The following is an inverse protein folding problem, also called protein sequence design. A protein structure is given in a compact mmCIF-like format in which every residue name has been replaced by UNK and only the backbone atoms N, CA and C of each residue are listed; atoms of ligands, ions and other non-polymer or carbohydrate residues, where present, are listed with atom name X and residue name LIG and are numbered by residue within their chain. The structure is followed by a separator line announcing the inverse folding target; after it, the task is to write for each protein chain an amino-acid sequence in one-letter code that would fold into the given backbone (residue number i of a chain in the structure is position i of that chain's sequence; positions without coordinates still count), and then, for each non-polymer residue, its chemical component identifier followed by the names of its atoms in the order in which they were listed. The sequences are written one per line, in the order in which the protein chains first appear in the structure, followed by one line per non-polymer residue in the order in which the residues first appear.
data_IF_129854700332
#
_entry.id   IF_129854700332
#
_cell.length_a   1.000
_cell.length_b   1.000
_cell.length_c   1.000
_cell.angle_alpha   90.00
_cell.angle_beta   90.00
_cell.angle_gamma   90.00
#
_symmetry.space_group_name_H-M   'P 1'
#
loop_
_entity.id
_entity.type
_entity.pdbx_description
1 polymer ?
#
# COMPACT_ATOMS: atom_id res chain seq x y z
N UNK A 1 -5.11 11.48 21.16
CA UNK A 1 -3.67 11.59 19.87
C UNK A 1 -3.34 10.14 19.49
N UNK A 2 -4.05 9.86 18.22
CA UNK A 2 -3.91 8.16 17.61
C UNK A 2 -2.60 8.27 17.53
N UNK A 3 -1.85 7.14 18.43
CA UNK A 3 -0.43 6.61 18.52
C UNK A 3 -0.15 5.67 17.02
N UNK A 4 0.69 6.29 16.28
CA UNK A 4 1.45 5.57 15.43
C UNK A 4 2.20 4.61 15.53
N UNK A 5 2.54 3.52 14.75
CA UNK A 5 3.36 2.31 14.84
C UNK A 5 4.20 2.37 13.23
N UNK A 6 5.67 2.27 14.04
CA UNK A 6 6.20 2.22 12.27
C UNK A 6 6.52 0.70 11.63
N UNK A 7 6.47 0.20 10.68
CA UNK A 7 6.35 -0.89 10.36
C UNK A 7 7.73 -0.82 9.44
N UNK A 8 8.95 -2.13 9.50
CA UNK A 8 9.78 -2.17 8.97
C UNK A 8 9.76 -3.87 8.43
N UNK A 9 9.57 -4.15 9.18
CA UNK A 9 9.55 -5.67 8.83
C UNK A 9 8.03 -5.85 8.70
N UNK A 10 8.46 -6.95 7.17
CA UNK A 10 7.59 -7.53 6.34
C UNK A 10 6.43 -8.25 6.65
N UNK A 11 6.49 -9.20 7.19
CA UNK A 11 5.63 -9.92 8.05
C UNK A 11 4.77 -9.21 8.95
N UNK A 12 5.20 -7.81 9.62
CA UNK A 12 4.08 -7.19 10.97
C UNK A 12 3.76 -6.26 9.32
N UNK A 13 3.82 -6.12 8.38
CA UNK A 13 3.12 -5.00 7.27
C UNK A 13 2.03 -5.77 7.02
N UNK A 14 2.54 -7.69 6.53
CA UNK A 14 1.58 -8.43 5.74
C UNK A 14 0.31 -8.60 6.67
N UNK A 15 0.92 -9.15 8.07
CA UNK A 15 -0.15 -8.97 8.78
C UNK A 15 -1.31 -8.09 9.34
N UNK A 16 -0.68 -6.78 9.58
CA UNK A 16 -1.29 -5.22 9.84
C UNK A 16 -2.06 -5.30 8.41
N UNK A 17 -1.87 -5.62 7.33
CA UNK A 17 -2.79 -5.37 5.91
C UNK A 17 -3.55 -6.42 6.09
N UNK A 18 -3.41 -7.57 6.26
CA UNK A 18 -4.29 -8.58 6.28
C UNK A 18 -5.43 -8.34 7.03
N UNK A 19 -5.19 -8.22 8.09
CA UNK A 19 -6.46 -7.64 9.14
C UNK A 19 -7.50 -6.56 8.91
N UNK A 20 -6.94 -5.76 7.73
CA UNK A 20 -7.84 -4.98 7.21
C UNK A 20 -8.38 -5.11 5.31
N UNK A 21 -8.26 -6.65 5.43
CA UNK A 21 -8.15 -6.83 3.49
C UNK A 21 -7.08 -5.98 3.03
N UNK A 22 -6.22 -5.57 3.27
CA UNK A 22 -4.97 -4.85 2.34
C UNK A 22 -4.46 -5.67 1.51
N UNK A 23 -4.56 -4.53 0.25
CA UNK A 23 -3.49 -5.38 -0.58
C UNK A 23 -2.20 -4.73 -1.29
N UNK A 24 -1.83 -5.08 -1.74
CA UNK A 24 -0.01 -4.25 -2.02
C UNK A 24 -0.43 -3.80 -3.51
N UNK A 25 0.12 -2.39 -3.54
CA UNK A 25 -0.51 -1.70 -4.52
C UNK A 25 0.32 -0.49 -5.23
N UNK A 26 1.38 -0.28 -6.59
CA UNK A 26 2.07 0.73 -6.70
C UNK A 26 1.09 1.70 -7.29
N UNK A 27 1.81 2.58 -7.27
CA UNK A 27 0.86 3.72 -8.34
C UNK A 27 1.90 4.39 -8.84
N UNK A 28 1.93 4.41 -10.43
CA UNK A 28 2.81 4.65 -11.05
C UNK A 28 2.35 5.98 -11.70
N UNK A 29 2.88 7.08 -10.48
CA UNK A 29 2.32 8.80 -10.77
C UNK A 29 3.46 9.22 -11.60
N UNK A 30 3.59 8.74 -13.30
CA UNK A 30 4.40 9.06 -14.31
C UNK A 30 2.87 9.77 -15.26
N UNK A 31 2.92 11.22 -15.22
CA UNK A 31 3.16 12.34 -16.24
C UNK A 31 4.45 13.53 -16.35
N UNK A 32 4.56 13.64 -15.28
CA UNK A 32 5.81 14.90 -14.81
C UNK A 32 7.47 14.23 -14.56
N UNK A 33 8.30 14.94 -14.98
CA UNK A 33 9.82 14.59 -14.53
C UNK A 33 9.74 14.86 -13.03
N UNK A 34 9.69 13.86 -12.26
CA UNK A 34 10.14 14.12 -10.79
C UNK A 34 9.29 13.05 -9.94
N UNK A 35 8.05 12.77 -10.27
CA UNK A 35 7.40 12.10 -9.08
C UNK A 35 7.85 10.90 -9.31
N UNK A 36 8.13 10.04 -8.26
CA UNK A 36 8.94 8.52 -8.12
C UNK A 36 7.57 7.66 -7.64
N UNK A 37 7.24 6.85 -8.63
CA UNK A 37 6.35 5.73 -8.05
C UNK A 37 6.25 5.54 -6.42
N UNK A 38 4.95 5.62 -6.23
CA UNK A 38 4.67 5.37 -4.52
C UNK A 38 3.75 4.28 -4.43
N UNK A 39 4.72 3.39 -3.28
CA UNK A 39 4.32 2.27 -2.84
C UNK A 39 2.54 2.41 -1.90
N UNK A 40 1.60 1.60 -2.45
CA UNK A 40 -0.21 1.94 -1.46
C UNK A 40 -0.36 0.77 -1.24
N UNK A 41 -1.04 0.76 0.09
CA UNK A 41 -2.20 0.02 0.13
C UNK A 41 -3.53 -0.32 -0.36
N UNK A 42 -4.02 -0.80 -1.03
CA UNK A 42 -5.40 -0.44 -1.25
C UNK A 42 -6.12 -2.04 -0.02
N UNK A 43 -7.55 -1.07 0.54
CA UNK A 43 -8.37 -1.91 1.24
C UNK A 43 -9.48 -2.33 0.56
N UNK A 44 -9.46 -2.60 -0.85
CA UNK A 44 -11.09 -2.63 -1.72
C UNK A 44 -11.08 -4.00 -1.75
N UNK A 45 -12.82 -4.42 -1.28
CA UNK A 45 -12.98 -5.59 -1.32
C UNK A 45 -13.19 -6.42 -3.06
N UNK A 46 -13.00 -5.34 -3.42
CA UNK A 46 -13.36 -5.85 -4.96
C UNK A 46 -11.78 -6.18 -5.69
N UNK A 47 -10.79 -5.94 -4.99
CA UNK A 47 -9.33 -5.93 -5.77
C UNK A 47 -9.03 -7.07 -6.33
N UNK A 48 -9.83 -8.53 -6.12
CA UNK A 48 -9.59 -9.62 -6.28
C UNK A 48 -10.57 -10.68 -7.15
N UNK A 49 -12.10 -9.50 -7.67
CA UNK A 49 -12.83 -10.41 -8.04
C UNK A 49 -12.90 -9.62 -9.64
N UNK A 50 -11.96 -9.14 -9.72
CA UNK A 50 -11.86 -8.85 -11.33
C UNK A 50 -10.40 -8.45 -12.09
N UNK A 51 -10.09 -10.27 -12.26
CA UNK A 51 -8.86 -10.86 -12.97
C UNK A 51 -9.38 -10.66 -14.61
N UNK A 52 -10.77 -10.25 -14.85
CA UNK A 52 -11.43 -10.22 -16.06
C UNK A 52 -12.13 -9.36 -16.64
N UNK A 53 -11.31 -7.94 -16.05
CA UNK A 53 -11.80 -6.62 -16.69
C UNK A 53 -10.43 -6.64 -17.51
N UNK A 54 -10.16 -6.31 -18.89
CA UNK A 54 -9.44 -5.45 -19.50
C UNK A 54 -9.28 -4.19 -19.66
N UNK A 55 -10.24 -3.90 -19.06
CA UNK A 55 -10.25 -2.01 -19.38
C UNK A 55 -10.62 -1.45 -18.35
N UNK A 56 -9.96 -0.95 -17.08
CA UNK A 56 -9.51 0.03 -16.59
C UNK A 56 -9.19 1.42 -17.43
N UNK A 57 -9.37 2.72 -17.37
CA UNK A 57 -9.06 3.88 -18.93
C UNK A 57 -7.46 3.81 -18.02
N UNK A 58 -6.57 3.58 -18.96
CA UNK A 58 -5.34 4.00 -18.22
C UNK A 58 -4.68 5.40 -17.49
N UNK A 59 -5.80 6.35 -17.95
CA UNK A 59 -5.51 7.95 -17.64
C UNK A 59 -6.32 8.48 -16.34
N UNK A 60 -6.45 7.49 -15.39
CA UNK A 60 -7.17 8.08 -13.84
C UNK A 60 -6.52 8.24 -12.44
N UNK A 61 -5.12 7.93 -12.87
CA UNK A 61 -3.88 8.32 -12.15
C UNK A 61 -3.94 6.68 -11.35
N UNK A 62 -3.88 5.45 -12.40
CA UNK A 62 -3.99 4.06 -11.95
C UNK A 62 -3.00 3.42 -10.86
N UNK A 63 -3.63 3.15 -10.07
CA UNK A 63 -2.61 1.87 -9.08
C UNK A 63 -2.94 0.37 -9.62
N UNK A 64 -1.31 -0.06 -9.54
CA UNK A 64 -1.76 -1.18 -10.36
C UNK A 64 -1.34 -2.45 -9.06
N UNK A 65 -1.97 -3.63 -9.02
CA UNK A 65 -2.10 -4.54 -7.46
C UNK A 65 -0.77 -5.50 -7.95
N UNK A 66 -0.05 -5.59 -7.22
CA UNK A 66 0.97 -6.05 -7.50
C UNK A 66 1.09 -7.64 -6.61
N UNK A 67 2.41 -8.46 -6.28
CA UNK A 67 2.38 -8.80 -5.12
C UNK A 67 3.18 -8.75 -4.29
N UNK A 68 3.20 -9.13 -2.93
CA UNK A 68 3.98 -8.99 -2.00
C UNK A 68 5.41 -8.82 -2.04
N UNK A 69 6.08 -9.86 -2.63
CA UNK A 69 7.51 -10.09 -3.41
C UNK A 69 7.75 -9.14 -3.84
N UNK A 70 7.17 -8.46 -4.82
CA UNK A 70 7.63 -7.39 -5.37
C UNK A 70 7.79 -5.78 -5.08
N UNK A 71 6.20 -5.70 -4.24
CA UNK A 71 5.79 -4.50 -3.34
C UNK A 71 7.40 -4.75 -2.11
N UNK A 72 7.53 -5.73 -1.17
CA UNK A 72 8.36 -5.50 -0.35
C UNK A 72 9.83 -5.27 -1.22
N UNK A 73 10.13 -5.70 -2.51
CA UNK A 73 11.56 -5.80 -2.96
C UNK A 73 11.88 -4.00 -3.28
N UNK A 74 11.19 -3.19 -3.30
CA UNK A 74 10.69 -1.95 -3.82
C UNK A 74 10.78 -0.83 -2.79
N UNK A 75 9.91 -1.61 -1.72
CA UNK A 75 10.44 -1.27 -0.05
C UNK A 75 11.60 -1.20 0.47
N UNK A 76 11.99 -2.40 -0.08
CA UNK A 76 13.73 -2.51 0.71
C UNK A 76 14.55 -2.02 0.29
N UNK A 77 14.55 -1.92 -1.06
CA UNK A 77 15.72 -1.58 -2.38
C UNK A 77 15.52 0.39 -1.99
N UNK A 78 14.25 0.87 -1.44
CA UNK A 78 13.96 2.45 -1.47
C UNK A 78 13.74 2.53 0.31
N UNK A 79 14.37 1.91 1.00
CA UNK A 79 14.59 1.79 2.08
C UNK A 79 13.35 2.28 2.72
N UNK A 80 12.09 2.03 2.90
CA UNK A 80 10.88 2.96 3.07
C UNK A 80 10.15 2.14 4.33
N UNK A 81 9.45 2.86 5.25
CA UNK A 81 8.80 2.44 6.79
C UNK A 81 7.63 2.91 6.52
N UNK A 82 6.40 1.69 6.75
CA UNK A 82 5.33 1.67 6.72
C UNK A 82 4.99 2.49 7.80
N UNK A 83 4.25 3.45 8.06
CA UNK A 83 3.56 4.14 9.05
C UNK A 83 2.19 4.08 9.46
N UNK A 84 1.55 3.33 10.17
CA UNK A 84 0.07 3.00 10.62
C UNK A 84 0.00 3.36 11.68
N UNK A 85 -1.38 3.67 11.86
CA UNK A 85 -2.41 3.85 13.46
C UNK A 85 -2.28 2.83 13.92
N UNK A 86 -2.03 2.86 15.19
CA UNK A 86 -2.00 2.19 16.34
C UNK A 86 -3.41 1.16 16.17
N UNK A 87 -3.60 0.21 16.62
CA UNK A 87 -5.06 -0.73 16.48
C UNK A 87 -5.41 -0.39 18.00
N UNK A 88 -6.84 0.35 17.75
CA UNK A 88 -7.80 0.61 19.07
C UNK A 88 -8.93 -0.01 19.20
N UNK A 89 -8.66 -0.93 19.73
CA UNK A 89 -10.50 -1.95 20.53
C UNK A 89 -11.12 -0.63 20.04
N UNK A 90 -11.95 -0.63 19.30
CA UNK A 90 -13.42 -0.35 19.08
C UNK A 90 -13.14 1.36 17.36
N UNK A 91 -12.00 1.73 17.23
CA UNK A 91 -11.51 2.22 16.39
C UNK A 91 -10.62 1.48 15.51
N UNK A 92 -10.78 1.50 14.08
CA UNK A 92 -9.61 0.91 13.25
C UNK A 92 -9.51 2.13 12.35
N UNK A 93 -8.39 2.48 12.21
CA UNK A 93 -8.10 3.82 11.86
C UNK A 93 -8.01 2.64 10.25
N UNK A 94 -7.99 3.62 9.47
CA UNK A 94 -7.26 3.15 7.82
C UNK A 94 -6.27 4.36 7.58
N UNK A 95 -5.67 5.04 8.46
CA UNK A 95 -4.51 6.02 8.31
C UNK A 95 -3.17 4.88 7.78
N UNK A 96 -2.57 4.77 6.99
CA UNK A 96 -1.21 4.52 6.50
C UNK A 96 -0.45 5.56 5.39
N UNK A 97 0.96 5.73 6.16
CA UNK A 97 2.17 6.41 5.52
C UNK A 97 3.28 5.57 5.33
N UNK A 98 3.34 5.54 3.93
CA UNK A 98 5.08 5.10 3.48
C UNK A 98 6.13 6.02 3.59
N UNK A 99 7.06 6.16 4.43
CA UNK A 99 7.82 7.12 4.56
C UNK A 99 9.55 6.85 4.18
N UNK A 100 10.05 7.57 3.44
CA UNK A 100 12.08 7.26 3.69
C UNK A 100 12.52 7.05 5.16
N UNK A 101 12.93 6.25 5.30
CA UNK A 101 13.78 5.90 6.78
C UNK A 101 14.91 6.70 6.42
#
# INVERSE_FOLDING_TARGET
MADTITLTDHDEIRSWAAARAGFPAIVDISPEPGTQAMLRLVFDQQAYEDEDRPERPPNAGGYELVEWDEWFKIFDDRQLALVVAADEPGRREEFHQIVRR
#
